data_IF_530496830404
#
_entry.id   IF_530496830404
#
_cell.length_a   1.000
_cell.length_b   1.000
_cell.length_c   1.000
_cell.angle_alpha   90.00
_cell.angle_beta   90.00
_cell.angle_gamma   90.00
#
_symmetry.space_group_name_H-M   'P 1'
#
loop_
_entity.id
_entity.type
_entity.pdbx_description
1 polymer ?
#
# COMPACT_ATOMS: atom_id res chain seq x y z
N UNK A 1 -11.35 -5.37 -17.11
CA UNK A 1 -10.73 -4.25 -18.01
C UNK A 1 -11.78 -3.27 -17.74
N UNK A 2 -11.48 -1.74 -16.97
CA UNK A 2 -12.88 -1.18 -17.60
C UNK A 2 -12.44 -0.06 -18.83
N UNK A 3 -13.16 -0.34 -19.72
CA UNK A 3 -12.89 0.50 -21.16
C UNK A 3 -13.28 2.00 -20.71
N UNK A 4 -12.31 2.41 -20.66
CA UNK A 4 -12.45 4.41 -20.44
C UNK A 4 -12.70 4.62 -21.89
N UNK A 5 -13.84 5.78 -21.62
CA UNK A 5 -14.11 6.25 -22.94
C UNK A 5 -12.68 6.95 -23.51
N UNK A 6 -12.69 6.63 -25.04
CA UNK A 6 -11.12 7.77 -25.61
C UNK A 6 -11.69 9.17 -25.07
N UNK A 7 -12.19 10.22 -24.13
CA UNK A 7 -12.60 11.15 -24.05
C UNK A 7 -11.61 11.54 -23.07
N UNK A 8 -10.83 12.68 -23.52
CA UNK A 8 -9.82 13.63 -22.06
C UNK A 8 -11.08 13.48 -20.81
N UNK A 9 -10.61 13.29 -19.87
CA UNK A 9 -11.75 12.96 -18.44
C UNK A 9 -10.72 13.82 -17.39
N UNK A 10 -11.76 14.83 -16.27
CA UNK A 10 -11.28 15.06 -15.36
C UNK A 10 -11.25 14.36 -14.12
N UNK A 11 -10.49 14.22 -13.24
CA UNK A 11 -10.71 13.39 -12.13
C UNK A 11 -10.12 14.15 -10.85
N UNK A 12 -11.40 14.24 -9.93
CA UNK A 12 -11.35 15.30 -8.82
C UNK A 12 -10.68 13.81 -7.21
N UNK A 13 -9.63 13.80 -6.71
CA UNK A 13 -9.01 12.78 -5.98
C UNK A 13 -9.67 12.74 -4.59
N UNK A 14 -10.74 14.08 -4.77
CA UNK A 14 -11.65 14.17 -3.13
C UNK A 14 -12.60 13.18 -3.53
N UNK A 15 -13.35 13.61 -4.24
CA UNK A 15 -14.67 12.97 -4.87
C UNK A 15 -14.49 11.29 -4.65
N UNK A 16 -13.45 10.92 -5.51
CA UNK A 16 -12.78 9.23 -5.79
C UNK A 16 -12.60 8.92 -4.17
N UNK A 17 -12.02 9.42 -3.41
CA UNK A 17 -12.06 9.02 -2.10
C UNK A 17 -12.99 8.91 -1.65
N UNK A 18 -13.81 9.59 -1.67
CA UNK A 18 -15.29 10.02 -0.91
C UNK A 18 -16.32 8.73 -1.45
N UNK A 19 -15.86 8.11 -2.51
CA UNK A 19 -16.91 6.63 -2.98
C UNK A 19 -16.34 5.09 -2.45
N UNK A 20 -15.61 5.35 -1.63
CA UNK A 20 -15.24 3.66 -0.24
C UNK A 20 -15.12 4.50 0.90
N UNK A 21 -15.41 3.46 1.42
CA UNK A 21 -15.52 3.65 2.91
C UNK A 21 -13.92 3.22 3.67
N UNK A 22 -13.51 3.63 4.83
CA UNK A 22 -12.33 3.32 5.38
C UNK A 22 -11.32 3.07 4.92
N UNK A 23 -9.97 2.85 5.06
CA UNK A 23 -8.66 2.96 4.44
C UNK A 23 -8.58 1.82 3.56
N UNK A 24 -8.17 2.35 2.74
CA UNK A 24 -7.75 1.72 1.33
C UNK A 24 -6.22 2.29 0.86
N UNK A 25 -5.67 1.29 -0.09
CA UNK A 25 -4.42 1.87 -0.76
C UNK A 25 -4.34 1.12 -2.23
N UNK A 26 -3.73 2.12 -3.21
CA UNK A 26 -4.04 1.50 -5.01
C UNK A 26 -5.22 1.40 -5.08
N UNK A 27 -6.44 2.28 -5.33
CA UNK A 27 -7.15 2.49 -5.98
C UNK A 27 -6.54 2.96 -7.66
N UNK A 28 -6.69 2.19 -8.30
CA UNK A 28 -5.88 2.95 -9.98
C UNK A 28 -7.12 4.02 -10.63
N UNK A 29 -6.77 5.06 -10.67
CA UNK A 29 -7.96 6.19 -11.36
C UNK A 29 -7.80 6.10 -12.69
N UNK A 30 -6.66 5.74 -13.50
CA UNK A 30 -6.53 5.88 -14.69
C UNK A 30 -6.85 4.77 -15.61
N UNK A 31 -7.20 5.05 -16.99
CA UNK A 31 -7.10 3.77 -17.83
C UNK A 31 -5.63 2.88 -18.27
N UNK A 32 -6.00 1.63 -18.40
CA UNK A 32 -4.84 0.39 -18.31
C UNK A 32 -3.80 1.31 -19.49
N UNK A 33 -2.83 1.02 -19.00
CA UNK A 33 -1.72 1.82 -20.38
C UNK A 33 -1.20 2.47 -19.76
N UNK A 34 -1.97 3.64 -19.14
CA UNK A 34 -1.05 4.96 -18.76
C UNK A 34 -0.01 4.35 -17.62
N UNK A 35 1.40 5.01 -18.00
CA UNK A 35 2.53 4.49 -17.85
C UNK A 35 3.10 6.67 -16.87
N UNK A 36 3.94 6.26 -15.34
CA UNK A 36 3.13 5.65 -14.39
C UNK A 36 1.74 6.15 -14.47
N UNK A 37 0.79 4.59 -14.00
CA UNK A 37 -0.15 4.59 -13.27
C UNK A 37 -0.63 5.53 -12.38
N UNK A 38 -1.25 6.46 -12.21
CA UNK A 38 -1.96 6.89 -11.03
C UNK A 38 -3.00 5.82 -9.85
N UNK A 39 -2.65 5.99 -8.78
CA UNK A 39 -3.67 4.98 -7.84
C UNK A 39 -3.62 6.55 -6.76
N UNK A 40 -5.12 6.18 -6.29
CA UNK A 40 -5.53 6.61 -5.52
C UNK A 40 -5.53 6.02 -3.99
N UNK A 41 -4.56 6.63 -2.94
CA UNK A 41 -4.92 5.66 -1.76
C UNK A 41 -5.55 6.54 -0.53
N UNK A 42 -5.91 6.23 0.70
CA UNK A 42 -6.41 6.85 1.79
C UNK A 42 -6.94 5.89 2.95
N UNK A 43 -5.87 6.52 3.50
CA UNK A 43 -5.36 5.85 4.94
C UNK A 43 -5.87 6.37 6.06
N UNK A 44 -6.60 5.83 7.17
CA UNK A 44 -6.80 6.39 8.40
C UNK A 44 -6.00 5.45 9.49
N UNK A 45 -5.46 4.08 9.42
CA UNK A 45 -4.69 3.12 9.91
C UNK A 45 -3.04 2.84 9.51
N UNK A 46 -2.33 3.25 10.26
CA UNK A 46 -0.97 2.48 9.69
C UNK A 46 -1.32 1.03 8.85
N UNK A 47 -0.42 1.07 7.50
CA UNK A 47 0.08 0.09 6.98
C UNK A 47 0.28 -1.06 7.82
N UNK A 48 -0.22 -2.48 7.78
CA UNK A 48 0.40 -3.60 8.60
C UNK A 48 1.16 -4.31 8.32
N UNK A 49 1.80 -3.94 6.88
CA UNK A 49 3.33 -3.87 6.80
C UNK A 49 4.19 -3.37 5.72
N UNK A 50 5.52 -3.74 6.02
CA UNK A 50 6.20 -2.57 4.78
C UNK A 50 5.93 -3.30 3.59
N UNK A 51 5.91 -2.11 2.49
CA UNK A 51 5.65 -3.01 1.07
C UNK A 51 7.21 -3.06 0.46
N UNK A 52 7.21 -3.78 -0.35
CA UNK A 52 8.68 -4.08 -1.18
C UNK A 52 8.13 -3.95 -2.56
N UNK A 53 8.68 -2.70 -3.49
CA UNK A 53 8.25 -3.20 -4.74
C UNK A 53 9.45 -2.74 -5.54
N UNK A 54 9.39 -3.97 -6.46
CA UNK A 54 10.66 -4.04 -8.21
C UNK A 54 10.71 -2.44 -8.32
N UNK A 55 10.11 -1.75 -8.35
CA UNK A 55 10.33 -0.49 -9.18
C UNK A 55 10.66 0.68 -8.38
N UNK A 56 10.49 1.71 -8.36
CA UNK A 56 10.50 2.80 -7.80
C UNK A 56 8.92 3.52 -8.08
N UNK A 57 8.55 4.24 -6.64
CA UNK A 57 7.16 4.73 -7.17
C UNK A 57 7.53 6.52 -6.70
N UNK A 58 6.45 6.91 -6.41
CA UNK A 58 6.18 8.22 -5.88
C UNK A 58 4.54 8.80 -5.31
N UNK A 59 5.09 9.28 -4.24
CA UNK A 59 3.72 9.60 -3.46
C UNK A 59 3.38 10.71 -3.82
N UNK A 60 2.34 11.68 -3.95
CA UNK A 60 1.97 13.08 -3.62
C UNK A 60 1.18 12.99 -2.92
N UNK A 61 1.08 13.67 -1.50
CA UNK A 61 0.40 13.79 -0.42
C UNK A 61 -0.73 14.96 -0.86
N UNK A 62 -1.81 14.91 -0.96
CA UNK A 62 -2.94 15.57 -1.52
C UNK A 62 -3.80 16.02 -0.25
N UNK A 63 -4.05 15.77 1.08
CA UNK A 63 -4.23 15.69 2.63
C UNK A 63 -3.95 14.85 3.40
N UNK A 64 -3.86 15.50 4.86
CA UNK A 64 -3.57 15.00 6.06
C UNK A 64 -1.99 15.12 6.33
N UNK A 65 -1.73 14.61 6.91
CA UNK A 65 -0.17 14.51 7.52
C UNK A 65 -0.35 13.05 7.63
N UNK A 66 1.45 12.26 7.49
CA UNK A 66 1.89 11.01 7.78
C UNK A 66 3.13 10.82 7.89
N UNK A 67 3.62 9.78 7.69
CA UNK A 67 5.37 8.87 8.00
C UNK A 67 5.24 8.19 6.92
N UNK A 68 6.38 7.89 6.29
CA UNK A 68 6.67 7.06 5.23
C UNK A 68 8.25 6.43 6.09
N UNK A 69 8.09 4.99 6.51
CA UNK A 69 8.86 4.88 7.54
C UNK A 69 9.91 3.98 6.64
N UNK A 70 10.85 4.10 6.29
CA UNK A 70 11.73 2.79 5.65
C UNK A 70 12.71 1.76 6.39
N UNK A 71 12.96 0.40 5.74
CA UNK A 71 13.94 -0.66 6.40
C UNK A 71 14.98 -0.14 5.48
N UNK A 72 16.06 0.71 5.72
CA UNK A 72 17.07 1.02 5.21
C UNK A 72 18.45 1.31 5.94
N UNK A 73 19.42 1.58 5.49
CA UNK A 73 20.61 2.24 6.62
C UNK A 73 20.46 4.25 6.22
N UNK A 74 19.42 4.23 5.65
CA UNK A 74 19.90 5.84 5.36
C UNK A 74 18.60 6.40 6.38
N UNK A 75 18.22 7.31 5.28
CA UNK A 75 17.11 8.00 6.20
C UNK A 75 15.38 7.00 6.75
N UNK A 76 15.36 7.04 7.67
CA UNK A 76 14.33 5.66 8.07
C UNK A 76 12.90 6.63 7.83
N UNK A 77 12.60 7.55 8.44
CA UNK A 77 11.46 8.56 8.35
C UNK A 77 11.48 9.91 7.51
N UNK A 78 10.39 9.92 6.99
CA UNK A 78 10.08 10.78 6.40
C UNK A 78 8.53 11.33 6.55
N UNK A 79 8.83 12.54 6.98
CA UNK A 79 7.46 13.19 7.44
C UNK A 79 6.38 13.82 6.21
N UNK A 80 5.52 13.73 5.81
CA UNK A 80 4.93 13.79 5.11
C UNK A 80 3.55 14.74 5.14
N UNK A 81 3.05 15.76 4.33
CA UNK A 81 2.37 16.57 4.36
C UNK A 81 1.63 17.20 3.11
N UNK A 82 0.58 18.16 3.01
CA UNK A 82 -0.37 18.22 1.44
C UNK A 82 0.63 19.22 0.69
N UNK A 83 1.26 18.53 -0.28
CA UNK A 83 1.84 19.22 -1.69
C UNK A 83 3.53 18.68 -1.41
N UNK A 84 3.66 17.63 0.10
CA UNK A 84 4.98 16.48 -0.73
C UNK A 84 4.57 16.01 -1.17
N UNK A 85 6.03 15.23 -2.05
CA UNK A 85 6.44 14.58 -2.87
C UNK A 85 7.24 14.10 -2.61
N UNK A 86 7.09 12.50 -1.78
CA UNK A 86 8.21 11.58 -1.96
C UNK A 86 8.81 10.42 -2.63
N UNK A 87 9.61 10.43 -2.79
CA UNK A 87 10.01 8.85 -3.78
C UNK A 87 10.76 7.65 -2.67
N UNK A 88 10.19 6.76 -3.29
CA UNK A 88 10.28 5.06 -2.81
C UNK A 88 11.25 4.60 -3.57
N UNK A 89 12.25 4.41 -3.39
CA UNK A 89 13.05 3.26 -4.09
C UNK A 89 13.18 2.04 -4.19
N UNK A 90 12.62 1.48 -5.38
CA UNK A 90 12.81 0.12 -5.39
C UNK A 90 14.08 -0.87 -4.58
N UNK A 91 12.94 -1.77 -3.99
CA UNK A 91 13.48 -2.82 -3.13
C UNK A 91 13.65 -2.66 -2.28
N UNK A 92 13.40 -1.31 -1.48
CA UNK A 92 13.36 -0.58 0.09
C UNK A 92 12.40 -0.67 0.45
N UNK A 93 11.97 -1.43 1.66
CA UNK A 93 10.92 -1.58 2.13
C UNK A 93 10.28 -0.29 2.63
N UNK A 94 8.93 0.03 2.28
CA UNK A 94 8.20 1.46 3.13
C UNK A 94 7.05 0.94 3.73
N UNK A 95 6.58 1.65 4.44
CA UNK A 95 5.25 1.68 5.24
C UNK A 95 4.96 3.32 5.47
N UNK A 96 3.62 2.92 5.21
CA UNK A 96 2.57 4.45 5.46
C UNK A 96 2.35 4.37 6.51
N UNK A 97 2.12 5.48 7.19
CA UNK A 97 1.71 5.58 8.80
C UNK A 97 1.17 7.30 8.81
N UNK A 98 -0.17 6.83 8.61
CA UNK A 98 -0.56 8.41 8.90
C UNK A 98 -1.17 8.82 10.07
N UNK A 99 -1.47 10.10 10.05
CA UNK A 99 -1.77 10.72 11.56
C UNK A 99 -3.33 11.64 11.48
N UNK A 100 -4.20 10.41 11.22
CA UNK A 100 -5.65 10.92 11.09
C UNK A 100 -5.75 9.97 9.59
N UNK A 101 -6.96 11.05 8.98
CA UNK A 101 -6.99 10.39 7.31
C UNK A 101 -5.83 11.38 6.08
N UNK A 102 -5.18 10.22 5.58
CA UNK A 102 -4.57 10.46 4.80
C UNK A 102 -4.78 10.26 3.39
N UNK A 103 -4.72 11.41 2.49
CA UNK A 103 -4.92 11.10 1.04
C UNK A 103 -3.79 10.96 0.33
N UNK A 104 -3.33 10.25 -0.47
CA UNK A 104 -2.05 10.23 -1.40
C UNK A 104 -2.28 9.91 -2.86
N UNK A 105 -1.66 10.52 -3.86
CA UNK A 105 -1.62 9.82 -4.94
C UNK A 105 0.02 8.78 -5.21
N UNK A 106 -0.33 7.65 -5.63
CA UNK A 106 1.08 6.89 -5.74
C UNK A 106 0.90 6.57 -7.52
N UNK A 107 2.17 6.68 -7.50
CA UNK A 107 2.16 6.41 -9.08
C UNK A 107 3.11 5.31 -9.48
N UNK A 108 3.01 4.28 -10.04
CA UNK A 108 3.48 3.41 -9.89
C UNK A 108 3.57 3.28 -11.49
N UNK A 109 4.74 2.02 -11.69
CA UNK A 109 5.42 1.62 -12.86
C UNK A 109 4.04 0.69 -13.71
N UNK A 110 3.67 0.68 -14.93
CA UNK A 110 3.14 -0.32 -15.55
C UNK A 110 3.60 -1.23 -16.77
N UNK A 111 3.46 -2.06 -16.76
CA UNK A 111 2.72 -3.31 -16.27
C UNK A 111 3.21 -3.64 -15.11
N UNK A 112 2.15 -4.14 -14.01
CA UNK A 112 2.29 -4.63 -12.76
C UNK A 112 3.70 -5.20 -12.84
N UNK A 113 3.80 -5.27 -11.88
CA UNK A 113 5.30 -6.05 -11.64
C UNK A 113 5.11 -6.36 -9.86
N UNK A 114 6.63 -7.45 -9.48
CA UNK A 114 6.27 -7.83 -7.87
C UNK A 114 6.51 -6.83 -7.12
N UNK A 115 5.43 -7.43 -6.36
CA UNK A 115 6.08 -6.64 -4.93
C UNK A 115 5.73 -7.90 -3.96
N UNK A 116 5.98 -6.94 -2.73
CA UNK A 116 6.26 -7.99 -1.32
C UNK A 116 5.54 -7.49 -0.04
N UNK A 117 5.01 -8.35 0.51
CA UNK A 117 4.52 -7.78 2.09
C UNK A 117 5.60 -8.15 2.75
N UNK A 118 6.10 -7.22 3.43
CA UNK A 118 7.20 -8.25 4.78
C UNK A 118 7.13 -7.67 5.73
N UNK A 119 7.34 -8.43 6.97
CA UNK A 119 7.24 -7.72 8.35
C UNK A 119 8.70 -8.09 8.66
N UNK A 120 8.90 -6.91 9.67
CA UNK A 120 9.98 -6.96 10.72
C UNK A 120 9.71 -7.11 11.85
N UNK A 121 10.86 -7.40 13.00
CA UNK A 121 10.77 -7.53 14.31
C UNK A 121 10.96 -6.52 14.78
N UNK A 122 10.09 -5.59 16.15
CA UNK A 122 9.87 -4.13 16.84
C UNK A 122 11.37 -4.51 17.48
N UNK A 123 11.50 -5.48 18.41
CA UNK A 123 12.81 -5.75 18.75
C UNK A 123 13.89 -5.82 18.47
N UNK A 124 14.44 -6.05 16.75
CA UNK A 124 15.60 -6.59 16.39
C UNK A 124 15.86 -6.29 15.38
N UNK A 125 15.03 -6.04 14.49
CA UNK A 125 14.75 -5.33 13.37
C UNK A 125 14.71 -6.35 11.84
N UNK A 126 14.98 -7.74 12.90
CA UNK A 126 15.57 -8.86 11.48
C UNK A 126 14.09 -9.15 10.69
N UNK A 127 14.16 -9.58 9.48
CA UNK A 127 13.17 -10.19 8.53
C UNK A 127 12.14 -10.61 9.46
N UNK A 128 11.39 -10.87 9.72
CA UNK A 128 10.13 -12.28 10.42
C UNK A 128 9.22 -12.61 9.18
N UNK A 129 8.39 -12.22 8.14
CA UNK A 129 7.68 -12.91 7.06
C UNK A 129 7.77 -11.83 6.07
N UNK A 130 7.87 -12.70 4.63
CA UNK A 130 7.58 -11.67 3.59
C UNK A 130 7.05 -12.49 2.45
N UNK A 131 6.01 -12.11 2.02
CA UNK A 131 4.97 -12.53 1.33
C UNK A 131 5.24 -11.97 -0.38
N UNK A 132 5.60 -12.66 -1.29
CA UNK A 132 5.65 -11.96 -2.85
C UNK A 132 4.38 -12.03 -3.78
N UNK A 133 3.99 -11.17 -4.53
CA UNK A 133 2.77 -11.74 -5.34
C UNK A 133 3.19 -10.43 -6.69
N UNK A 134 2.36 -10.90 -7.67
CA UNK A 134 2.23 -9.97 -9.13
C UNK A 134 1.00 -9.69 -9.19
N UNK A 135 0.22 -8.46 -8.75
CA UNK A 135 -1.14 -8.18 -9.72
C UNK A 135 -1.97 -7.29 -10.09
N UNK A 136 -2.80 -6.97 -10.88
CA UNK A 136 -3.07 -5.55 -11.23
C UNK A 136 -4.06 -5.42 -10.19
N UNK A 137 -4.84 -6.06 -9.42
CA UNK A 137 -5.38 -5.84 -8.09
C UNK A 137 -4.88 -6.21 -7.12
N UNK A 138 -3.81 -5.52 -6.44
CA UNK A 138 -2.61 -5.67 -5.04
C UNK A 138 -3.60 -5.95 -3.78
N UNK A 139 -4.58 -5.50 -3.83
CA UNK A 139 -5.98 -5.59 -2.75
C UNK A 139 -5.92 -7.07 -2.29
N UNK A 140 -6.70 -8.01 -3.26
CA UNK A 140 -6.40 -9.17 -2.67
C UNK A 140 -5.01 -10.05 -2.13
N UNK A 141 -4.45 -9.06 -2.82
CA UNK A 141 -2.85 -10.32 -2.09
C UNK A 141 -2.54 -9.43 -1.08
N UNK A 142 -2.72 -8.01 -0.90
CA UNK A 142 -2.02 -7.40 0.67
C UNK A 142 -3.39 -8.34 1.24
N UNK A 143 -4.89 -8.48 1.65
CA UNK A 143 -5.89 -9.44 1.93
C UNK A 143 -4.81 -10.60 2.42
N UNK A 144 -4.99 -11.39 1.66
CA UNK A 144 -4.24 -12.78 1.80
C UNK A 144 -2.68 -13.10 2.72
N UNK A 145 -2.31 -11.65 2.45
CA UNK A 145 -0.56 -12.04 3.05
C UNK A 145 -1.56 -11.66 4.68
N UNK A 146 -2.03 -10.43 5.37
CA UNK A 146 -2.09 -10.76 6.33
C UNK A 146 -2.88 -11.47 6.69
N UNK A 147 -3.60 -11.93 6.15
CA UNK A 147 -4.71 -13.13 6.42
C UNK A 147 -3.67 -14.62 6.89
N UNK A 148 -2.58 -14.24 5.73
CA UNK A 148 -1.68 -15.68 6.07
C UNK A 148 -0.64 -15.17 7.50
N UNK A 149 -0.22 -14.38 7.50
CA UNK A 149 0.89 -13.97 9.06
C UNK A 149 -0.54 -14.33 9.96
N UNK A 150 -1.25 -13.27 10.13
CA UNK A 150 -2.39 -13.84 11.06
C UNK A 150 -2.87 -14.98 11.81
N UNK A 151 -2.66 -15.68 10.58
CA UNK A 151 -3.35 -17.22 11.04
C UNK A 151 -1.98 -18.55 11.56
N UNK A 152 -0.80 -17.69 11.27
CA UNK A 152 0.22 -18.66 11.57
C UNK A 152 1.06 -18.01 12.66
N UNK A 153 1.08 -18.34 14.06
CA UNK A 153 2.15 -18.23 15.20
C UNK A 153 3.63 -18.08 14.80
N UNK A 154 4.09 -19.16 13.97
CA UNK A 154 5.48 -18.84 13.57
C UNK A 154 5.63 -17.72 12.88
N UNK A 155 4.88 -17.44 11.93
CA UNK A 155 4.67 -16.21 11.09
C UNK A 155 5.51 -14.89 12.09
N UNK A 156 4.67 -15.26 13.00
CA UNK A 156 4.53 -13.78 13.95
C UNK A 156 5.65 -13.91 14.92
N UNK A 157 6.59 -14.93 15.35
CA UNK A 157 7.93 -15.04 16.18
C UNK A 157 9.30 -15.24 15.32
N UNK A 158 9.97 -13.88 15.83
CA UNK A 158 11.14 -13.14 15.23
C UNK A 158 12.24 -14.62 15.23
N UNK A 159 12.31 -14.95 13.83
CA UNK A 159 13.25 -16.04 13.88
C UNK A 159 15.01 -15.81 14.50
N UNK A 160 15.28 -14.65 14.87
CA UNK A 160 16.36 -14.22 15.38
C UNK A 160 16.54 -14.25 16.42
N UNK A 161 15.41 -13.34 17.17
CA UNK A 161 15.56 -13.62 18.89
C UNK A 161 14.26 -13.91 19.68
N UNK A 162 13.21 -14.76 18.95
CA UNK A 162 12.28 -15.25 19.83
C UNK A 162 11.27 -14.33 20.12
N UNK A 163 11.31 -13.03 19.64
CA UNK A 163 10.24 -12.01 20.05
C UNK A 163 8.86 -12.45 19.43
N UNK A 164 7.86 -12.71 19.95
CA UNK A 164 6.65 -12.99 19.46
C UNK A 164 5.91 -11.60 19.63
N UNK A 165 4.89 -11.74 18.21
CA UNK A 165 4.30 -10.13 17.83
C UNK A 165 3.11 -10.88 17.80
N UNK A 166 2.06 -9.42 18.16
CA UNK A 166 0.69 -9.73 18.01
C UNK A 166 -0.15 -9.58 16.27
N UNK A 167 -0.95 -9.83 16.25
CA UNK A 167 -1.41 -10.45 15.12
C UNK A 167 -1.29 -8.59 14.63
N UNK A 168 -1.22 -8.86 12.97
CA UNK A 168 -1.61 -7.26 12.15
C UNK A 168 -3.19 -6.81 12.46
N UNK A 169 -3.28 -5.78 13.27
CA UNK A 169 -4.38 -5.15 12.85
C UNK A 169 -4.69 -4.55 11.77
N UNK A 170 -6.00 -4.98 11.25
CA UNK A 170 -6.36 -4.24 9.92
C UNK A 170 -7.46 -2.61 10.00
N UNK A 171 -7.91 -2.68 11.09
CA UNK A 171 -8.54 -1.88 11.46
C UNK A 171 -9.86 -1.45 10.70
N UNK A 172 -10.08 -0.17 10.08
CA UNK A 172 -10.92 0.08 9.04
C UNK A 172 -10.47 -0.33 7.57
N UNK A 173 -9.20 -0.62 7.14
CA UNK A 173 -9.00 -1.48 5.93
C UNK A 173 -9.69 -2.27 5.62
N UNK A 174 -10.38 -1.91 3.77
CA UNK A 174 -11.45 -2.36 2.89
C UNK A 174 -10.76 -2.99 1.70
N UNK A 175 -9.69 -3.44 1.93
CA UNK A 175 -9.14 -4.47 0.83
C UNK A 175 -9.91 -4.97 0.16
N UNK A 176 -10.42 -6.15 0.78
CA UNK A 176 -11.76 -7.64 -0.04
C UNK A 176 -12.06 -6.19 -0.45
N UNK A 177 -13.31 -5.17 -0.11
CA UNK A 177 -14.23 -4.80 -0.95
C UNK A 177 -13.51 -3.89 -2.03
N UNK A 178 -12.57 -3.14 -1.91
CA UNK A 178 -11.45 -2.46 -3.03
C UNK A 178 -11.42 -3.64 -4.01
N UNK A 179 -11.00 -4.80 -4.16
CA UNK A 179 -10.69 -5.81 -4.81
C UNK A 179 -11.75 -6.50 -5.19
N UNK A 180 -12.78 -6.62 -4.77
CA UNK A 180 -14.14 -6.59 -5.44
C UNK A 180 -15.01 -5.59 -6.43
N UNK A 181 -14.95 -4.78 -5.95
CA UNK A 181 -15.10 -3.46 -6.87
C UNK A 181 -14.53 -3.24 -8.23
N UNK A 182 -13.23 -3.66 -8.06
CA UNK A 182 -12.31 -3.56 -9.08
C UNK A 182 -12.49 -4.52 -10.10
N UNK A 183 -12.73 -5.79 -9.60
CA UNK A 183 -12.77 -7.00 -10.04
C UNK A 183 -14.45 -7.35 -10.99
N UNK A 184 -15.33 -6.80 -9.47
CA UNK A 184 -17.23 -6.78 -10.57
C UNK A 184 -17.29 -5.63 -11.48
N UNK A 185 -16.00 -4.77 -12.12
CA UNK A 185 -16.05 -3.80 -12.73
C UNK A 185 -15.49 -4.55 -14.29
N UNK A 186 -15.04 -5.83 -14.06
CA UNK A 186 -14.58 -6.43 -15.59
C UNK A 186 -15.59 -7.50 -16.29
N UNK A 187 -17.07 -7.47 -16.03
CA UNK A 187 -18.32 -8.12 -16.71
C UNK A 187 -19.36 -7.30 -17.04
#
# INVERSE_FOLDING_TARGET
VREFPERRKTLNVFRETARLWGSYDDFPVAPAGVDPSPHLSRNQVPQPFYLVTARDEVLVTMAGTGEVRFRDQGCTVLAVGPGDVAYLPARIPARIVPHGELVQVRLKGNPPFTEAAAWYCDNCGALMHRVEFTSDVPQGAYWEAVAGYNSQAGQRTCPACGHEHDQAELGDIVWNAVADALEGTGA
#
